data_IF_998507078849
#
_entry.id   IF_998507078849
#
_cell.length_a   1.000
_cell.length_b   1.000
_cell.length_c   1.000
_cell.angle_alpha   90.00
_cell.angle_beta   90.00
_cell.angle_gamma   90.00
#
_symmetry.space_group_name_H-M   'P 1'
#
loop_
_entity.id
_entity.type
_entity.pdbx_description
1 polymer ?
#
# COMPACT_ATOMS: atom_id res chain seq x y z
N UNK A 1 -34.88 17.61 -78.85
CA UNK A 1 -33.45 17.93 -79.17
C UNK A 1 -32.59 17.31 -78.05
N UNK A 2 -31.83 16.38 -78.50
CA UNK A 2 -30.65 15.76 -77.58
C UNK A 2 -29.43 16.69 -77.53
N UNK A 3 -29.54 16.63 -75.78
CA UNK A 3 -27.98 17.15 -75.71
C UNK A 3 -27.22 16.61 -74.80
N UNK A 4 -25.66 15.77 -75.47
CA UNK A 4 -24.58 15.18 -74.78
C UNK A 4 -23.79 15.95 -73.54
N UNK A 5 -22.76 15.60 -73.28
CA UNK A 5 -21.80 16.00 -72.74
C UNK A 5 -21.44 16.70 -71.42
N UNK A 6 -20.87 16.55 -70.56
CA UNK A 6 -19.63 15.57 -70.57
C UNK A 6 -19.19 14.68 -68.83
N UNK A 7 -18.85 13.43 -68.71
CA UNK A 7 -18.20 13.50 -67.34
C UNK A 7 -16.81 13.28 -67.47
N UNK A 8 -16.16 14.25 -66.90
CA UNK A 8 -15.02 14.77 -66.20
C UNK A 8 -14.50 14.31 -64.93
N UNK A 9 -13.72 12.55 -65.43
CA UNK A 9 -13.26 12.17 -64.30
C UNK A 9 -11.47 12.60 -63.96
N UNK A 10 -11.39 12.95 -63.01
CA UNK A 10 -10.03 13.46 -62.39
C UNK A 10 -9.46 11.99 -61.77
N UNK A 11 -8.65 11.35 -61.80
CA UNK A 11 -8.12 10.25 -61.05
C UNK A 11 -6.68 11.17 -60.60
N UNK A 12 -7.09 11.85 -59.00
CA UNK A 12 -6.03 12.50 -58.56
C UNK A 12 -5.04 11.18 -58.00
N UNK A 13 -3.65 10.80 -58.89
CA UNK A 13 -2.87 9.55 -58.27
C UNK A 13 -2.11 9.73 -56.61
N UNK A 14 -2.04 8.96 -55.95
CA UNK A 14 -1.62 9.52 -54.45
C UNK A 14 -0.60 8.65 -54.91
N UNK A 15 0.73 9.23 -54.89
CA UNK A 15 2.10 8.72 -54.86
C UNK A 15 2.05 8.33 -53.43
N UNK A 16 2.67 6.79 -53.28
CA UNK A 16 3.15 5.92 -52.03
C UNK A 16 4.64 6.43 -51.98
N UNK A 17 5.01 7.27 -50.95
CA UNK A 17 6.48 7.57 -50.47
C UNK A 17 6.76 6.77 -49.44
N UNK A 18 7.32 5.56 -50.12
CA UNK A 18 7.82 4.75 -48.88
C UNK A 18 8.82 5.22 -48.12
N UNK A 19 8.38 5.64 -46.62
CA UNK A 19 8.95 5.46 -45.82
C UNK A 19 9.79 4.60 -45.18
N UNK A 20 11.43 4.53 -45.54
CA UNK A 20 12.08 3.49 -44.98
C UNK A 20 11.97 3.97 -43.59
N UNK A 21 11.24 3.72 -42.25
CA UNK A 21 11.45 3.37 -40.72
C UNK A 21 13.24 2.66 -40.66
N UNK A 22 13.90 2.72 -40.38
CA UNK A 22 15.04 2.55 -39.94
C UNK A 22 14.74 2.50 -38.25
N UNK A 23 14.26 1.18 -37.74
CA UNK A 23 13.59 0.85 -36.40
C UNK A 23 15.12 0.53 -36.01
N UNK A 24 15.41 1.59 -35.71
CA UNK A 24 16.81 1.59 -34.38
C UNK A 24 16.52 1.02 -33.19
N UNK A 25 16.78 -0.35 -33.55
CA UNK A 25 16.53 -1.58 -32.45
C UNK A 25 17.28 -1.02 -31.10
N UNK A 26 16.19 -0.15 -30.48
CA UNK A 26 16.83 0.17 -29.01
C UNK A 26 17.13 -1.13 -27.91
N UNK A 27 18.76 -0.81 -28.17
CA UNK A 27 19.25 -1.93 -27.14
C UNK A 27 18.44 -1.82 -25.29
N UNK A 28 18.05 -2.79 -25.53
CA UNK A 28 17.30 -3.54 -24.58
C UNK A 28 18.16 -2.93 -23.04
N UNK A 29 17.40 -2.01 -22.64
CA UNK A 29 18.09 -1.21 -21.10
C UNK A 29 18.59 -2.42 -20.18
N UNK A 30 19.40 -3.03 -19.55
CA UNK A 30 19.61 -3.64 -18.53
C UNK A 30 18.20 -3.73 -17.37
N UNK A 31 17.88 -4.90 -17.43
CA UNK A 31 16.91 -5.32 -16.32
C UNK A 31 17.31 -5.12 -15.14
N UNK A 32 16.33 -3.65 -14.53
CA UNK A 32 17.06 -3.75 -13.19
C UNK A 32 16.61 -4.74 -12.25
N UNK A 33 17.17 -5.16 -11.61
CA UNK A 33 16.58 -6.50 -10.44
C UNK A 33 15.92 -5.40 -9.82
N UNK A 34 14.44 -6.24 -9.10
CA UNK A 34 13.86 -5.53 -8.03
C UNK A 34 14.51 -5.59 -6.70
N UNK A 35 14.82 -4.78 -5.89
CA UNK A 35 14.98 -4.30 -4.71
C UNK A 35 14.77 -5.80 -3.91
N UNK A 36 15.15 -6.22 -3.20
CA UNK A 36 14.67 -6.90 -2.11
C UNK A 36 14.66 -6.39 -0.35
N UNK A 37 13.75 -7.11 0.08
CA UNK A 37 13.38 -6.35 1.77
C UNK A 37 15.06 -7.14 2.73
N UNK A 38 15.35 -6.58 3.38
CA UNK A 38 16.47 -6.96 4.25
C UNK A 38 16.09 -7.52 5.07
N UNK A 39 16.53 -9.07 5.19
CA UNK A 39 16.60 -10.14 5.91
C UNK A 39 16.39 -9.74 7.75
N UNK A 40 15.25 -10.04 8.13
CA UNK A 40 15.42 -9.75 9.55
C UNK A 40 15.69 -11.12 10.51
N UNK A 41 16.71 -10.54 11.09
CA UNK A 41 16.78 -12.01 12.28
C UNK A 41 16.91 -11.38 13.71
N UNK A 42 15.44 -11.13 14.41
CA UNK A 42 15.60 -10.29 15.49
C UNK A 42 15.94 -11.13 16.59
N UNK A 43 16.54 -10.76 17.48
CA UNK A 43 16.38 -11.37 19.01
C UNK A 43 14.98 -11.90 19.51
N UNK A 44 14.73 -12.76 20.96
CA UNK A 44 13.59 -12.78 21.49
C UNK A 44 14.00 -12.86 22.68
N UNK A 45 13.73 -11.96 23.54
CA UNK A 45 12.97 -10.62 23.14
C UNK A 45 13.29 -9.82 22.26
N UNK A 46 13.09 -9.18 21.27
CA UNK A 46 13.71 -7.95 20.28
C UNK A 46 14.62 -6.89 20.81
N UNK A 47 15.69 -6.60 20.52
CA UNK A 47 16.52 -5.80 21.67
C UNK A 47 15.91 -4.37 20.55
N UNK A 48 16.07 -3.07 21.29
CA UNK A 48 16.45 -1.77 20.35
C UNK A 48 16.70 -1.46 18.81
N UNK A 49 18.40 -2.43 19.14
CA UNK A 49 18.40 -2.50 17.44
C UNK A 49 17.26 -3.27 16.70
N UNK A 50 16.58 -4.28 16.93
CA UNK A 50 15.51 -5.68 16.04
C UNK A 50 14.86 -4.48 16.10
N UNK A 51 14.82 -3.45 16.99
CA UNK A 51 12.81 -2.17 16.37
C UNK A 51 13.63 -1.53 15.54
N UNK A 52 14.93 -0.92 16.05
CA UNK A 52 15.38 -0.16 14.57
C UNK A 52 15.59 -0.37 13.72
N UNK A 53 15.76 -1.52 13.43
CA UNK A 53 16.04 -2.48 11.94
C UNK A 53 14.71 -2.56 11.27
N UNK A 54 13.37 -2.77 12.06
CA UNK A 54 11.88 -3.57 11.62
C UNK A 54 11.64 -1.83 11.25
N UNK A 55 11.52 -0.65 11.59
CA UNK A 55 11.25 0.32 11.66
C UNK A 55 11.65 0.76 10.26
N UNK A 56 13.32 0.40 9.44
CA UNK A 56 13.71 1.11 8.87
C UNK A 56 13.26 0.26 7.73
N UNK A 57 13.41 -0.64 8.29
CA UNK A 57 12.64 -1.96 6.77
C UNK A 57 11.61 -1.64 6.49
N UNK A 58 10.67 -1.08 7.46
CA UNK A 58 8.92 -1.21 7.06
C UNK A 58 9.01 -0.11 6.55
N UNK A 59 9.45 1.37 6.59
CA UNK A 59 9.19 2.87 6.05
C UNK A 59 10.21 2.35 3.77
N UNK A 60 10.66 1.96 4.59
CA UNK A 60 11.48 1.16 3.13
C UNK A 60 10.13 0.12 2.05
N UNK A 61 9.89 -0.29 2.35
CA UNK A 61 8.58 -1.47 2.17
C UNK A 61 7.30 -0.58 1.71
N UNK A 62 7.12 0.53 2.57
CA UNK A 62 6.37 1.30 2.14
C UNK A 62 6.12 1.86 1.14
N UNK A 63 7.48 3.30 1.04
CA UNK A 63 7.81 3.82 0.06
C UNK A 63 8.16 2.91 -1.50
N UNK A 64 8.52 1.25 -1.30
CA UNK A 64 8.72 0.73 -2.30
C UNK A 64 7.12 0.60 -2.57
N UNK A 65 6.67 0.41 -1.83
CA UNK A 65 4.57 0.02 -2.74
C UNK A 65 4.22 1.18 -2.99
N UNK A 66 4.40 2.51 -2.45
CA UNK A 66 3.91 3.65 -2.64
C UNK A 66 5.13 3.89 -3.95
N UNK A 67 5.81 3.34 -4.81
CA UNK A 67 6.81 4.02 -5.84
C UNK A 67 5.45 3.31 -6.77
N UNK A 68 5.02 2.01 -6.57
CA UNK A 68 4.25 1.45 -7.18
C UNK A 68 2.63 1.52 -7.55
N UNK A 69 2.12 2.24 -6.44
CA UNK A 69 0.90 2.69 -6.36
C UNK A 69 0.75 4.00 -7.38
N UNK A 70 2.04 5.06 -7.52
CA UNK A 70 2.43 5.88 -8.03
C UNK A 70 2.10 6.01 -9.81
N UNK A 71 2.77 4.76 -9.84
CA UNK A 71 3.28 4.13 -11.64
C UNK A 71 2.61 2.58 -11.81
N UNK A 72 1.02 2.51 -11.83
CA UNK A 72 0.63 1.56 -11.50
C UNK A 72 0.55 0.49 -12.40
N UNK A 73 1.14 0.54 -13.72
CA UNK A 73 1.48 0.09 -14.71
C UNK A 73 2.88 -0.31 -14.59
N UNK A 74 3.07 0.00 -14.08
CA UNK A 74 4.87 -0.73 -13.87
C UNK A 74 4.88 -1.98 -13.61
N UNK A 75 4.93 -3.28 -14.22
CA UNK A 75 5.20 -4.80 -13.96
C UNK A 75 6.00 -4.69 -13.00
N UNK A 76 7.80 -3.87 -13.26
CA UNK A 76 8.53 -4.44 -12.34
C UNK A 76 8.24 -3.34 -11.04
N UNK A 77 7.89 -2.46 -10.71
CA UNK A 77 7.53 -1.76 -9.29
C UNK A 77 6.45 -2.92 -8.77
N UNK A 78 5.57 -3.50 -9.25
CA UNK A 78 4.57 -4.30 -8.77
C UNK A 78 5.19 -5.79 -8.17
N UNK A 79 6.01 -6.33 -9.13
CA UNK A 79 7.36 -7.36 -8.58
C UNK A 79 7.57 -6.98 -7.22
N UNK A 80 8.59 -5.82 -7.27
CA UNK A 80 9.07 -5.08 -5.84
C UNK A 80 7.91 -4.86 -4.56
N UNK A 81 6.75 -4.22 -5.17
CA UNK A 81 5.69 -4.35 -3.83
C UNK A 81 4.95 -5.04 -3.62
N UNK A 82 5.07 -6.78 -3.85
CA UNK A 82 4.87 -8.11 -3.80
C UNK A 82 5.39 -8.16 -3.06
N UNK A 83 6.89 -8.73 -3.27
CA UNK A 83 8.19 -8.67 -2.31
C UNK A 83 7.95 -7.94 -0.93
N UNK A 84 8.20 -6.82 -1.11
CA UNK A 84 7.73 -6.41 -0.08
C UNK A 84 6.81 -5.94 0.96
N UNK A 85 5.68 -5.69 0.60
CA UNK A 85 4.30 -6.34 1.24
C UNK A 85 4.62 -7.03 1.72
N UNK A 86 4.72 -8.61 1.89
CA UNK A 86 5.31 -9.72 1.82
C UNK A 86 5.98 -9.88 3.29
N UNK A 87 6.73 -8.89 3.42
CA UNK A 87 7.93 -8.86 4.53
C UNK A 87 7.47 -7.63 5.90
N UNK A 88 6.63 -6.82 5.51
CA UNK A 88 5.70 -5.79 6.00
C UNK A 88 5.47 -6.82 7.65
N UNK A 89 4.21 -7.92 7.61
CA UNK A 89 4.14 -8.58 8.46
C UNK A 89 5.33 -8.90 9.48
N UNK A 90 6.59 -9.51 8.95
CA UNK A 90 7.42 -9.92 9.98
C UNK A 90 8.25 -8.90 10.54
N UNK A 91 8.27 -7.43 10.43
CA UNK A 91 8.56 -6.18 10.68
C UNK A 91 7.78 -6.10 11.90
N UNK A 92 6.26 -6.63 11.54
CA UNK A 92 5.29 -6.23 12.55
C UNK A 92 5.49 -7.10 14.15
N UNK A 93 5.78 -8.25 13.28
CA UNK A 93 6.12 -9.51 14.57
C UNK A 93 6.82 -9.47 15.27
N UNK A 94 8.12 -8.48 14.45
CA UNK A 94 8.89 -8.11 16.09
C UNK A 94 8.69 -6.97 16.61
N UNK A 95 8.04 -5.95 16.08
CA UNK A 95 8.05 -4.92 16.83
C UNK A 95 6.84 -5.17 17.72
N UNK A 96 5.62 -5.90 17.16
CA UNK A 96 4.49 -6.32 18.31
C UNK A 96 5.26 -7.31 20.00
N UNK A 97 6.69 -7.88 19.46
CA UNK A 97 7.10 -8.38 20.46
C UNK A 97 8.19 -7.92 21.16
N UNK A 98 8.05 -7.03 21.03
CA UNK A 98 8.81 -5.99 22.40
C UNK A 98 8.19 -5.76 23.59
N UNK A 99 8.92 -6.20 24.80
CA UNK A 99 8.90 -5.93 25.81
C UNK A 99 7.83 -4.96 26.64
N UNK A 100 7.09 -5.11 26.91
CA UNK A 100 6.16 -4.15 27.97
C UNK A 100 5.56 -2.87 26.77
N UNK A 101 4.78 -3.25 25.87
CA UNK A 101 4.08 -2.55 24.70
C UNK A 101 3.45 -2.34 25.43
N UNK A 102 2.30 -0.79 25.26
CA UNK A 102 1.17 -0.14 26.05
C UNK A 102 -0.06 -1.10 25.53
N UNK A 103 -0.92 -1.36 25.89
CA UNK A 103 -2.67 -1.71 25.49
C UNK A 103 -2.87 -1.21 24.03
N UNK A 104 -2.53 -0.24 23.96
CA UNK A 104 -2.71 0.55 22.32
C UNK A 104 -1.60 0.24 21.58
N UNK A 105 -0.80 -0.17 21.55
CA UNK A 105 0.74 -0.42 21.00
C UNK A 105 0.02 -2.58 20.63
N UNK A 106 -0.24 -2.46 21.61
CA UNK A 106 -0.46 -4.18 21.09
C UNK A 106 -1.98 -4.52 20.68
N UNK A 107 -3.26 -3.60 20.56
CA UNK A 107 -3.95 -3.40 19.86
C UNK A 107 -4.05 -2.61 18.09
N UNK A 108 -3.18 -1.61 18.16
CA UNK A 108 -2.59 -1.59 16.57
C UNK A 108 -2.14 -2.45 15.79
N UNK A 109 -1.23 -3.16 16.53
CA UNK A 109 -0.21 -4.15 15.62
C UNK A 109 -1.33 -5.80 15.69
N UNK A 110 -2.25 -5.67 16.74
CA UNK A 110 -3.32 -6.42 16.08
C UNK A 110 -4.29 -5.85 14.93
N UNK A 111 -4.60 -5.15 14.89
CA UNK A 111 -5.17 -4.62 13.53
C UNK A 111 -4.26 -4.38 12.29
N UNK A 112 -3.23 -4.13 12.38
CA UNK A 112 -2.13 -4.24 11.19
C UNK A 112 -2.07 -5.52 10.75
N UNK A 113 -1.91 -6.93 11.90
CA UNK A 113 -1.90 -8.47 11.29
C UNK A 113 -2.99 -8.95 10.54
N UNK A 114 -4.22 -8.22 11.04
CA UNK A 114 -5.69 -8.90 10.42
C UNK A 114 -5.33 -7.94 8.95
N UNK A 115 -4.96 -6.74 9.18
CA UNK A 115 -5.53 -5.62 7.98
C UNK A 115 -4.60 -6.42 6.81
N UNK A 116 -2.86 -6.53 6.97
CA UNK A 116 -2.16 -6.61 5.70
C UNK A 116 -1.89 -7.77 5.03
N UNK A 117 -2.61 -8.74 5.43
CA UNK A 117 -2.87 -9.59 3.91
C UNK A 117 -3.64 -9.40 2.99
N UNK A 118 -4.44 -8.57 2.94
CA UNK A 118 -5.34 -8.04 1.96
C UNK A 118 -4.48 -7.17 1.01
N UNK A 119 -3.66 -5.79 1.28
CA UNK A 119 -2.78 -5.34 0.50
C UNK A 119 -1.80 -6.43 -0.39
N UNK A 120 -1.36 -7.84 0.30
CA UNK A 120 -0.73 -8.59 -0.78
C UNK A 120 -1.10 -9.31 -1.32
N UNK A 121 -2.75 -9.64 -0.89
CA UNK A 121 -3.59 -10.21 -1.94
C UNK A 121 -4.13 -9.60 -2.91
N UNK A 122 -4.36 -8.04 -3.11
CA UNK A 122 -4.69 -7.21 -4.18
C UNK A 122 -3.51 -6.94 -5.26
N UNK A 123 -2.49 -7.40 -4.93
CA UNK A 123 -1.30 -5.99 -5.48
C UNK A 123 -1.06 -7.96 -6.10
N UNK A 124 -1.30 -9.58 -5.62
CA UNK A 124 -1.14 -10.60 -6.48
C UNK A 124 -2.30 -10.98 -7.39
N UNK A 125 -3.64 -9.93 -7.04
CA UNK A 125 -4.57 -10.38 -7.86
C UNK A 125 -4.51 -9.17 -9.17
N UNK A 126 -3.56 -8.37 -9.28
CA UNK A 126 -3.00 -7.57 -10.30
C UNK A 126 -2.25 -8.11 -11.06
N UNK A 127 -1.25 -8.97 -10.38
CA UNK A 127 -0.27 -9.93 -10.82
C UNK A 127 -1.21 -11.07 -11.73
N UNK A 128 -1.48 -11.34 -11.56
CA UNK A 128 -2.54 -12.84 -11.97
C UNK A 128 -3.43 -12.36 -13.11
N UNK A 129 -3.64 -10.65 -13.28
CA UNK A 129 -4.75 -10.43 -14.00
C UNK A 129 -6.09 -10.62 -13.50
N UNK A 130 -6.79 -10.95 -12.35
CA UNK A 130 -7.61 -11.13 -12.00
C UNK A 130 -8.24 -10.00 -11.18
N UNK A 131 -8.00 -8.95 -11.27
CA UNK A 131 -8.03 -7.40 -10.79
C UNK A 131 -7.60 -6.64 -11.80
N UNK A 132 -8.54 -5.53 -11.87
CA UNK A 132 -7.79 -4.54 -12.85
C UNK A 132 -7.02 -3.52 -11.45
N UNK A 133 -5.68 -2.64 -12.32
CA UNK A 133 -4.96 -1.92 -11.56
C UNK A 133 -5.71 -0.94 -11.29
N UNK A 134 -6.66 -0.36 -11.74
CA UNK A 134 -7.13 0.75 -11.14
C UNK A 134 -8.29 0.42 -9.54
N UNK A 135 -8.73 -0.94 -9.53
CA UNK A 135 -9.71 -1.67 -8.46
C UNK A 135 -8.11 -1.86 -7.18
N UNK A 136 -7.43 -2.79 -7.53
CA UNK A 136 -6.56 -2.71 -6.67
C UNK A 136 -5.81 -1.82 -5.82
N UNK A 137 -5.63 -0.79 -6.76
CA UNK A 137 -4.83 0.30 -6.35
C UNK A 137 -5.58 1.52 -5.23
N UNK A 138 -7.30 1.55 -6.20
CA UNK A 138 -7.85 1.68 -4.63
C UNK A 138 -8.27 1.24 -3.35
N UNK A 139 -8.30 -0.18 -3.37
CA UNK A 139 -8.17 -0.80 -2.31
C UNK A 139 -7.04 -1.35 -1.33
N UNK A 140 -6.37 -0.89 -2.27
CA UNK A 140 -4.82 -0.87 -1.33
C UNK A 140 -4.36 0.79 -0.73
N UNK A 141 -4.74 1.66 -1.07
CA UNK A 141 -5.06 2.93 -0.90
C UNK A 141 -5.57 3.08 0.21
N UNK A 142 -7.23 2.55 0.33
CA UNK A 142 -8.25 2.68 1.39
C UNK A 142 -7.79 1.84 2.18
N UNK A 143 -7.13 0.62 2.58
CA UNK A 143 -6.48 -0.59 3.69
C UNK A 143 -5.08 0.72 4.32
N UNK A 144 -4.53 1.19 3.59
CA UNK A 144 -3.11 1.75 4.19
C UNK A 144 -3.57 3.02 4.76
N UNK A 145 -4.40 3.83 4.10
CA UNK A 145 -4.61 5.27 4.53
C UNK A 145 -5.77 5.70 5.68
N UNK A 146 -6.43 4.48 5.56
CA UNK A 146 -7.67 3.83 6.75
C UNK A 146 -7.39 3.27 7.76
N UNK A 147 -6.23 2.26 7.62
CA UNK A 147 -6.22 1.26 8.67
C UNK A 147 -4.65 1.10 8.90
N UNK A 148 -3.57 1.14 8.32
CA UNK A 148 -2.25 0.44 8.13
C UNK A 148 -1.94 2.44 8.91
N UNK A 149 -2.00 3.41 7.95
CA UNK A 149 -1.32 4.37 8.49
C UNK A 149 -1.07 4.98 10.18
N UNK A 150 -2.89 5.03 10.46
CA UNK A 150 -2.94 5.08 11.67
C UNK A 150 -2.55 3.94 12.90
N UNK A 151 -2.77 3.16 12.60
CA UNK A 151 -2.08 2.04 13.73
C UNK A 151 -0.86 1.73 13.90
N UNK A 152 0.01 1.98 12.39
CA UNK A 152 1.83 1.57 12.60
C UNK A 152 2.38 3.23 13.30
N UNK A 153 1.39 4.24 13.50
CA UNK A 153 2.05 4.97 14.12
C UNK A 153 1.95 4.80 15.55
N UNK A 154 0.71 4.30 15.87
CA UNK A 154 0.79 3.63 17.63
C UNK A 154 1.65 2.37 18.16
N UNK A 155 1.83 1.76 17.05
CA UNK A 155 2.45 0.84 17.61
C UNK A 155 4.26 1.01 17.33
N UNK A 156 4.76 1.66 16.34
CA UNK A 156 5.96 2.62 16.48
C UNK A 156 6.00 2.80 17.61
N UNK A 157 5.15 3.93 18.27
CA UNK A 157 5.77 4.85 19.24
C UNK A 157 5.17 4.29 20.84
N UNK A 158 4.95 2.52 20.67
CA UNK A 158 4.90 2.05 21.74
C UNK A 158 6.25 1.03 21.59
N UNK A 159 6.20 0.85 20.54
CA UNK A 159 7.89 -0.26 20.73
C UNK A 159 8.93 0.79 20.92
N UNK A 160 9.12 2.07 20.15
CA UNK A 160 10.44 3.18 20.35
C UNK A 160 10.35 3.42 22.05
N UNK A 161 9.18 3.70 22.57
CA UNK A 161 9.16 3.74 24.21
C UNK A 161 9.81 3.00 24.73
N UNK A 162 8.97 1.86 24.59
CA UNK A 162 9.21 0.19 25.38
C UNK A 162 10.61 0.24 25.07
N UNK A 163 10.73 0.19 24.14
CA UNK A 163 12.89 -0.68 23.27
C UNK A 163 13.38 0.61 24.01
N UNK A 164 13.50 1.40 24.21
CA UNK A 164 14.24 2.67 24.50
C UNK A 164 14.97 3.61 23.13
N UNK A 165 14.26 3.53 21.93
CA UNK A 165 15.17 3.72 20.83
C UNK A 165 14.95 5.70 21.12
N UNK A 166 16.35 6.25 21.16
CA UNK A 166 16.75 7.18 20.89
C UNK A 166 17.42 7.88 19.77
N UNK A 167 16.89 6.87 18.49
CA UNK A 167 17.42 7.45 17.44
C UNK A 167 16.42 8.16 16.29
N UNK A 168 17.15 8.43 15.41
CA UNK A 168 16.41 9.44 14.15
C UNK A 168 14.76 8.34 13.75
N UNK A 169 14.74 7.03 14.14
CA UNK A 169 14.17 6.49 13.41
C UNK A 169 12.67 6.06 14.70
N UNK A 170 13.40 6.96 15.74
CA UNK A 170 11.46 7.04 16.57
C UNK A 170 11.08 8.48 15.73
N UNK A 171 11.36 9.19 15.34
CA UNK A 171 10.87 10.31 14.23
C UNK A 171 10.80 10.05 12.97
N UNK A 172 11.24 9.12 12.39
CA UNK A 172 10.88 8.83 10.80
C UNK A 172 9.41 8.31 11.29
N UNK A 173 7.87 9.19 11.07
CA UNK A 173 7.21 8.88 10.67
C UNK A 173 6.64 8.10 9.04
N UNK A 174 6.06 7.12 8.98
CA UNK A 174 6.09 6.38 7.31
C UNK A 174 4.99 8.11 6.63
N UNK A 175 6.21 7.71 5.50
CA UNK A 175 5.38 8.79 3.99
C UNK A 175 3.93 8.77 4.22
N UNK A 176 3.30 9.81 4.10
CA UNK A 176 1.82 9.80 3.68
C UNK A 176 2.11 9.18 2.41
N UNK A 177 1.20 8.55 1.83
CA UNK A 177 0.56 8.49 0.43
C UNK A 177 -0.17 10.37 -0.03
N UNK A 178 0.30 10.52 -0.85
CA UNK A 178 -0.50 11.95 -1.36
C UNK A 178 -1.77 11.51 -1.24
N UNK A 179 -2.60 10.29 -1.90
CA UNK A 179 -3.44 9.70 -2.17
C UNK A 179 -4.12 9.99 -0.70
N UNK A 180 -3.74 9.68 0.10
CA UNK A 180 -4.55 9.75 1.94
C UNK A 180 -4.80 11.52 1.85
N UNK A 181 -4.20 12.09 1.57
CA UNK A 181 -5.24 13.38 2.14
C UNK A 181 -6.11 13.91 1.10
N UNK A 182 -6.37 13.19 0.33
CA UNK A 182 -7.82 12.72 -0.89
C UNK A 182 -9.04 12.30 -0.56
N UNK A 183 -8.39 11.00 0.58
CA UNK A 183 -9.32 10.01 0.98
C UNK A 183 -10.13 10.22 2.25
N UNK A 184 -11.45 10.67 2.45
CA UNK A 184 -12.11 10.11 3.31
C UNK A 184 -12.48 9.02 3.94
N UNK A 185 -11.96 8.74 5.01
CA UNK A 185 -11.48 7.20 5.61
C UNK A 185 -12.60 7.93 6.98
N UNK A 186 -14.23 7.30 5.91
CA UNK A 186 -15.47 7.11 7.02
C UNK A 186 -15.19 5.91 7.81
N UNK A 187 -15.06 6.08 9.14
CA UNK A 187 -14.93 5.49 10.43
C UNK A 187 -15.51 4.28 10.32
N UNK A 188 -15.21 3.05 9.80
CA UNK A 188 -15.57 1.69 10.23
C UNK A 188 -15.71 1.17 12.07
N UNK A 189 -15.62 2.37 12.87
CA UNK A 189 -16.03 1.82 14.09
C UNK A 189 -17.15 2.12 14.42
N UNK A 190 -18.11 0.97 14.16
CA UNK A 190 -19.51 0.81 14.29
C UNK A 190 -19.47 -0.06 15.44
N UNK A 191 -19.02 0.34 16.80
CA UNK A 191 -19.11 -0.52 17.84
C UNK A 191 -18.91 -1.93 18.14
N UNK A 192 -18.12 -2.77 18.56
CA UNK A 192 -18.59 -3.39 19.17
C UNK A 192 -17.25 -2.87 20.98
N UNK A 193 -17.72 -2.04 21.78
CA UNK A 193 -17.60 -1.74 22.71
C UNK A 193 -18.54 -2.55 23.64
N UNK A 194 -17.94 -3.59 24.52
CA UNK A 194 -18.78 -4.33 25.31
C UNK A 194 -19.10 -3.50 26.68
N UNK A 195 -20.14 -3.43 27.04
CA UNK A 195 -21.23 -2.89 28.06
C UNK A 195 -22.30 -3.92 28.72
N UNK A 196 -21.87 -4.86 29.29
CA UNK A 196 -23.34 -5.11 29.92
C UNK A 196 -22.83 -5.21 31.25
N UNK A 197 -23.85 -4.91 32.10
CA UNK A 197 -24.26 -4.51 33.28
C UNK A 197 -23.98 -2.90 33.37
N UNK A 198 -25.25 -2.37 34.17
CA UNK A 198 -25.79 -2.85 35.84
C UNK A 198 -26.93 -2.13 35.74
N UNK A 199 -28.24 -2.68 36.43
CA UNK A 199 -29.28 -2.31 37.58
C UNK A 199 -30.35 -1.52 37.05
N UNK A 200 -31.29 -1.92 36.83
CA UNK A 200 -32.56 -1.39 37.94
C UNK A 200 -32.45 0.25 38.42
N UNK A 201 -34.16 0.63 37.87
CA UNK A 201 -34.87 1.87 38.72
C UNK A 201 -35.78 2.38 38.45
N UNK A 202 -37.02 2.16 38.72
CA UNK A 202 -38.51 2.76 39.06
C UNK A 202 -38.70 4.03 37.94
N UNK A 203 -40.02 3.98 37.41
CA UNK A 203 -40.82 5.08 37.48
C UNK A 203 -42.44 4.26 37.96
N UNK A 204 -43.04 5.12 38.97
CA UNK A 204 -44.05 5.27 39.41
C UNK A 204 -44.77 6.03 38.93
N UNK A 205 -45.93 5.20 38.82
CA UNK A 205 -47.59 5.89 38.52
C UNK A 205 -47.72 6.69 39.44
N UNK A 206 -47.86 7.99 38.95
CA UNK A 206 -49.42 8.91 40.29
C UNK A 206 -49.52 9.48 39.29
N UNK A 207 -51.15 9.34 38.83
CA UNK A 207 -52.32 10.14 39.00
C UNK A 207 -53.39 9.21 38.51
#
# INVERSE_FOLDING_TARGET
MKSFTSIVLLLAGTSFAATISTTRAAAAAPAVAAATPRKLSPANPPTSADVTNSITNWATSVNTVNAYLNDPNNQTKLVSAIVFAKDEPVQLATLMKTPQLSKAGLNSGKVLMGNFPSIVSNLQMVQAGVMTTQDATMAINYNRCCTVLPNIGSLWAASTNASKVTTAAAGMMPNLEDQCRAMSCQSAVSGNGGGNGTAAGMTGARR
#
